data_IF_843670284760
#
_entry.id   IF_843670284760
#
_cell.length_a   1.000
_cell.length_b   1.000
_cell.length_c   1.000
_cell.angle_alpha   90.00
_cell.angle_beta   90.00
_cell.angle_gamma   90.00
#
_symmetry.space_group_name_H-M   'P 1'
#
loop_
_entity.id
_entity.type
_entity.pdbx_description
1 polymer ?
#
# COMPACT_ATOMS: atom_id res chain seq x y z
N UNK A 1 -14.18 -6.55 -0.33
CA UNK A 1 -14.77 -5.54 -1.28
C UNK A 1 -14.35 -4.07 -0.82
N UNK A 2 -14.20 -3.06 -1.41
CA UNK A 2 -14.22 -1.25 -1.22
C UNK A 2 -15.59 -1.22 -0.63
N UNK A 3 -15.55 -0.20 0.20
CA UNK A 3 -17.18 -0.12 1.07
C UNK A 3 -17.83 1.25 0.31
N UNK A 4 -16.74 1.94 -0.77
CA UNK A 4 -16.60 3.22 -1.51
C UNK A 4 -16.20 3.01 -2.95
N UNK A 5 -16.91 1.96 -3.36
CA UNK A 5 -16.14 1.52 -4.71
C UNK A 5 -16.95 3.09 -5.82
N UNK A 6 -15.88 2.85 -7.01
CA UNK A 6 -15.91 3.98 -7.78
C UNK A 6 -16.51 3.38 -9.05
N UNK A 7 -17.53 3.40 -10.34
CA UNK A 7 -17.29 2.76 -11.36
C UNK A 7 -16.94 3.97 -12.27
N UNK A 8 -16.02 2.91 -13.14
CA UNK A 8 -14.97 3.93 -14.09
C UNK A 8 -14.98 2.87 -15.30
N UNK A 9 -15.45 3.46 -16.87
CA UNK A 9 -15.19 2.64 -18.17
C UNK A 9 -13.98 1.97 -18.00
N UNK A 10 -14.28 0.75 -18.72
CA UNK A 10 -13.28 -0.06 -18.35
C UNK A 10 -12.26 0.28 -20.05
N UNK A 11 -10.93 0.27 -19.42
CA UNK A 11 -10.01 0.84 -20.60
C UNK A 11 -10.10 -0.29 -21.89
N UNK A 12 -10.28 -1.24 -21.62
CA UNK A 12 -10.38 -2.46 -22.73
C UNK A 12 -11.04 -1.44 -23.47
N UNK A 13 -11.98 -1.30 -23.72
CA UNK A 13 -13.16 -0.51 -24.17
C UNK A 13 -13.43 1.15 -24.65
N UNK A 14 -12.62 1.63 -24.06
CA UNK A 14 -12.20 3.15 -24.63
C UNK A 14 -10.58 2.80 -25.51
N UNK A 15 -10.39 3.67 -26.66
CA UNK A 15 -9.66 4.03 -27.26
C UNK A 15 -8.23 4.64 -26.02
N UNK A 16 -7.35 3.92 -26.69
CA UNK A 16 -6.18 4.07 -25.59
C UNK A 16 -4.59 3.79 -26.26
N UNK A 17 -3.49 4.41 -25.33
CA UNK A 17 -2.38 3.61 -26.40
C UNK A 17 -1.78 2.65 -26.32
N UNK A 18 -2.54 1.45 -25.29
CA UNK A 18 -2.47 -0.08 -24.71
C UNK A 18 -3.09 -0.95 -25.95
N UNK A 19 -4.26 -0.26 -26.35
CA UNK A 19 -5.10 -1.36 -27.22
C UNK A 19 -4.63 -0.37 -28.89
N UNK A 20 -3.54 0.14 -29.05
CA UNK A 20 -3.38 0.96 -30.11
C UNK A 20 -4.50 1.36 -31.16
N UNK A 21 -5.51 1.88 -30.31
CA UNK A 21 -7.00 2.69 -30.15
C UNK A 21 -8.02 1.73 -30.93
N UNK A 22 -7.43 0.77 -31.43
CA UNK A 22 -8.57 -0.99 -31.14
C UNK A 22 -9.38 -1.11 -30.41
N UNK A 23 -10.71 -0.57 -30.36
CA UNK A 23 -11.95 -1.48 -29.67
C UNK A 23 -12.28 -2.53 -29.90
N UNK A 24 -11.92 -3.64 -28.92
CA UNK A 24 -12.50 -5.29 -29.24
C UNK A 24 -14.07 -5.06 -29.20
N UNK A 25 -15.56 -6.23 -29.55
CA UNK A 25 -16.04 -5.78 -29.57
C UNK A 25 -16.69 -6.74 -28.12
N UNK A 26 -17.77 -5.84 -28.18
CA UNK A 26 -18.43 -5.94 -26.78
C UNK A 26 -19.08 -7.30 -26.57
N UNK A 27 -18.87 -8.29 -25.63
CA UNK A 27 -19.66 -9.70 -25.51
C UNK A 27 -20.86 -9.77 -24.76
N UNK A 28 -20.21 -8.85 -23.83
CA UNK A 28 -21.01 -8.54 -22.37
C UNK A 28 -21.24 -7.34 -21.73
N UNK A 29 -21.81 -6.76 -21.48
CA UNK A 29 -21.97 -5.24 -21.11
C UNK A 29 -21.99 -4.78 -19.90
N UNK A 30 -21.96 -6.15 -19.20
CA UNK A 30 -21.64 -5.79 -17.42
C UNK A 30 -20.04 -5.65 -16.99
N UNK A 31 -19.02 -6.02 -18.45
CA UNK A 31 -17.85 -5.56 -18.13
C UNK A 31 -17.68 -4.04 -18.59
N UNK A 32 -18.23 -3.39 -18.96
CA UNK A 32 -18.55 -1.84 -19.73
C UNK A 32 -17.67 -0.99 -19.01
N UNK A 33 -17.89 -1.37 -17.30
CA UNK A 33 -17.89 -0.36 -16.20
C UNK A 33 -17.51 -1.57 -14.96
N UNK A 34 -16.23 -1.37 -14.59
CA UNK A 34 -15.54 -1.68 -14.03
C UNK A 34 -15.28 -1.11 -12.00
N UNK A 35 -15.55 -1.87 -10.97
CA UNK A 35 -15.57 -1.01 -10.07
C UNK A 35 -13.88 -1.00 -9.07
N UNK A 36 -13.51 0.78 -9.00
CA UNK A 36 -12.45 0.28 -9.00
C UNK A 36 -12.34 1.05 -6.98
N UNK A 37 -11.79 0.65 -6.42
CA UNK A 37 -11.47 0.99 -4.75
C UNK A 37 -11.10 2.31 -4.63
N UNK A 38 -11.61 2.87 -3.95
CA UNK A 38 -11.61 4.18 -2.68
C UNK A 38 -10.09 4.46 -2.36
N UNK A 39 -9.29 3.00 -2.45
CA UNK A 39 -8.10 3.47 -1.68
C UNK A 39 -8.12 3.91 -0.17
N UNK A 40 -9.00 4.44 0.88
CA UNK A 40 -9.15 5.13 1.95
C UNK A 40 -9.96 4.40 2.80
N UNK A 41 -10.86 3.61 2.60
CA UNK A 41 -11.76 2.77 3.31
C UNK A 41 -10.86 2.01 3.96
N UNK A 42 -11.39 1.28 5.16
CA UNK A 42 -10.38 -0.08 5.96
C UNK A 42 -10.66 -0.99 4.92
N UNK A 43 -11.52 -1.63 3.99
CA UNK A 43 -11.44 -2.53 3.34
C UNK A 43 -9.97 -2.17 2.16
N UNK A 44 -10.13 -1.35 1.72
CA UNK A 44 -8.88 -1.02 0.97
C UNK A 44 -7.64 -0.87 1.69
N UNK A 45 -7.51 -0.31 2.43
CA UNK A 45 -6.20 -0.68 3.57
C UNK A 45 -5.89 -2.06 4.33
N UNK A 46 -6.67 -2.82 4.62
CA UNK A 46 -6.66 -3.72 5.01
C UNK A 46 -6.34 -4.57 3.35
N UNK A 47 -6.69 -4.49 2.53
CA UNK A 47 -6.39 -4.84 1.14
C UNK A 47 -5.01 -5.26 0.74
N UNK A 48 -4.56 -3.93 0.78
CA UNK A 48 -3.03 -3.55 0.49
C UNK A 48 -2.07 -3.81 1.48
N UNK A 49 -2.56 -3.35 2.78
CA UNK A 49 -1.71 -4.38 3.82
C UNK A 49 -1.39 -6.22 3.30
N UNK A 50 -2.70 -6.85 3.66
CA UNK A 50 -2.75 -7.99 3.32
C UNK A 50 -1.63 -8.76 1.59
N UNK A 51 -1.80 -7.78 0.75
CA UNK A 51 -1.20 -7.90 -0.60
C UNK A 51 0.45 -7.87 -0.13
N UNK A 52 0.82 -6.33 0.53
CA UNK A 52 2.13 -6.50 1.05
C UNK A 52 2.75 -7.55 1.67
N UNK A 53 1.77 -8.14 3.01
CA UNK A 53 2.22 -8.74 4.04
C UNK A 53 2.49 -10.31 3.13
N UNK A 54 1.70 -10.58 2.23
CA UNK A 54 1.86 -11.96 1.15
C UNK A 54 3.29 -12.00 0.31
N UNK A 55 3.20 -10.89 0.02
CA UNK A 55 4.70 -10.75 -1.14
C UNK A 55 6.15 -10.42 -0.08
N UNK A 56 5.57 -9.92 1.03
CA UNK A 56 7.09 -9.68 1.75
C UNK A 56 7.63 -11.17 2.72
N UNK A 57 6.33 -11.89 2.62
CA UNK A 57 6.36 -13.17 3.29
C UNK A 57 7.21 -13.60 2.58
N UNK A 58 6.93 -13.93 1.33
CA UNK A 58 7.72 -14.72 -0.10
C UNK A 58 9.12 -14.15 -0.32
N UNK A 59 9.15 -13.33 -0.32
CA UNK A 59 10.86 -12.15 -0.02
C UNK A 59 11.55 -12.92 0.92
N UNK A 60 11.14 -12.85 2.29
CA UNK A 60 12.05 -13.06 3.16
C UNK A 60 12.36 -14.73 3.26
N UNK A 61 11.34 -15.82 2.23
CA UNK A 61 11.92 -17.26 2.16
C UNK A 61 13.26 -17.10 1.39
N UNK A 62 13.33 -16.03 0.12
CA UNK A 62 14.32 -16.13 -0.51
C UNK A 62 15.68 -15.54 -0.22
N UNK A 63 15.18 -14.59 0.69
CA UNK A 63 16.40 -13.34 1.12
C UNK A 63 16.05 -13.70 2.71
N UNK A 64 17.65 -13.86 3.29
CA UNK A 64 17.12 -14.27 4.58
C UNK A 64 18.11 -12.87 5.62
N UNK A 65 18.69 -11.95 4.84
CA UNK A 65 19.84 -11.26 5.18
C UNK A 65 18.84 -9.67 5.21
N UNK A 66 17.58 -9.89 5.78
CA UNK A 66 16.66 -8.79 5.75
C UNK A 66 17.12 -8.16 7.20
N UNK A 67 16.97 -6.91 7.02
CA UNK A 67 17.19 -6.12 8.38
C UNK A 67 16.09 -5.38 8.72
N UNK A 68 15.61 -5.44 9.53
CA UNK A 68 14.32 -4.05 9.92
C UNK A 68 14.74 -2.95 9.81
N UNK A 69 14.50 -1.40 9.72
CA UNK A 69 15.38 -0.39 9.96
C UNK A 69 13.95 0.41 10.25
N UNK A 70 14.62 1.84 11.09
CA UNK A 70 13.47 2.66 11.42
C UNK A 70 15.11 4.07 11.01
N UNK A 71 14.62 4.91 10.20
CA UNK A 71 15.16 5.74 9.29
C UNK A 71 14.40 7.42 10.21
N UNK A 72 15.34 8.25 10.82
CA UNK A 72 14.95 9.37 11.66
C UNK A 72 15.26 10.39 10.86
N UNK A 73 14.98 11.74 11.15
CA UNK A 73 15.69 12.98 10.91
C UNK A 73 16.11 13.71 12.00
N UNK A 74 16.98 14.56 11.66
CA UNK A 74 17.57 15.54 12.83
C UNK A 74 16.44 16.72 12.36
N UNK A 75 16.32 17.70 12.76
CA UNK A 75 15.53 18.89 12.45
C UNK A 75 16.28 19.66 10.91
N UNK A 76 17.87 19.96 11.54
CA UNK A 76 18.72 20.71 10.39
C UNK A 76 18.51 19.96 9.14
N UNK A 77 18.33 18.49 9.37
CA UNK A 77 18.56 17.95 7.64
C UNK A 77 17.18 17.59 7.20
N UNK A 78 16.36 17.90 8.01
CA UNK A 78 14.91 17.62 7.38
C UNK A 78 14.54 18.90 7.04
N UNK A 79 15.36 20.14 7.70
CA UNK A 79 14.75 21.30 7.21
C UNK A 79 15.95 21.27 6.10
N UNK A 80 16.65 20.91 5.65
CA UNK A 80 17.68 21.63 4.73
C UNK A 80 16.61 20.60 3.35
N UNK A 81 16.10 19.59 3.23
CA UNK A 81 15.56 18.87 2.11
C UNK A 81 13.73 19.83 2.27
N UNK A 82 12.97 19.85 3.43
CA UNK A 82 12.06 20.75 3.41
C UNK A 82 12.15 22.54 2.34
N UNK A 83 13.35 22.76 2.46
CA UNK A 83 13.81 24.14 1.78
C UNK A 83 13.73 23.81 0.47
N UNK A 84 14.40 22.61 -0.58
CA UNK A 84 14.34 22.44 -1.51
C UNK A 84 12.67 22.14 -2.49
N UNK A 85 11.47 22.01 -1.67
CA UNK A 85 10.47 21.67 -1.90
C UNK A 85 9.50 22.91 -2.01
N UNK A 86 8.80 23.05 -3.51
CA UNK A 86 7.84 23.91 -3.71
C UNK A 86 7.11 23.22 -3.80
N UNK A 87 6.05 24.29 -3.63
CA UNK A 87 4.33 23.71 -4.07
C UNK A 87 3.41 22.56 -3.38
N UNK A 88 4.01 22.43 -2.52
CA UNK A 88 3.52 21.09 -1.37
C UNK A 88 3.57 21.58 -0.10
N UNK A 89 2.37 21.04 0.27
CA UNK A 89 1.95 21.59 1.94
C UNK A 89 2.17 20.27 2.55
N UNK A 90 1.73 20.20 3.83
CA UNK A 90 1.36 19.30 4.77
C UNK A 90 2.03 18.07 4.57
N UNK A 91 0.85 17.00 4.66
CA UNK A 91 1.23 15.66 4.52
C UNK A 91 1.88 15.26 3.40
N UNK A 92 1.62 15.83 2.70
CA UNK A 92 2.29 15.62 1.00
C UNK A 92 3.92 16.13 1.14
N UNK A 93 4.00 16.87 1.76
CA UNK A 93 5.31 17.89 1.93
C UNK A 93 6.35 16.89 2.69
N UNK A 94 5.61 16.20 3.90
CA UNK A 94 6.09 15.10 4.58
C UNK A 94 6.49 14.12 3.84
N UNK A 95 5.68 13.61 3.15
CA UNK A 95 6.00 12.42 2.42
C UNK A 95 6.94 12.55 1.49
N UNK A 96 6.98 14.08 0.60
CA UNK A 96 7.90 14.30 -0.10
C UNK A 96 9.75 14.48 0.33
N UNK A 97 9.56 14.54 2.02
CA UNK A 97 11.00 14.92 2.24
C UNK A 97 11.48 13.42 2.35
N UNK A 98 10.51 12.55 2.67
CA UNK A 98 11.04 11.07 2.63
C UNK A 98 11.44 10.43 1.33
N UNK A 99 10.34 11.03 0.49
CA UNK A 99 10.76 10.35 -0.96
C UNK A 99 12.26 11.23 -1.24
N UNK A 100 12.58 12.43 -1.34
CA UNK A 100 14.13 12.80 -1.28
C UNK A 100 14.96 12.17 -1.19
N UNK A 101 15.14 12.05 0.80
CA UNK A 101 15.65 11.31 1.21
C UNK A 101 16.69 9.78 0.96
N UNK A 102 15.10 9.07 0.42
CA UNK A 102 15.47 7.60 0.24
C UNK A 102 15.90 7.84 -0.89
N UNK A 103 15.77 8.83 -2.17
CA UNK A 103 16.49 8.68 -3.53
C UNK A 103 17.96 8.58 -3.00
N UNK A 104 18.02 10.12 -2.46
CA UNK A 104 19.50 9.86 -2.34
C UNK A 104 20.35 9.08 -1.41
N UNK A 105 19.99 8.31 -0.61
CA UNK A 105 20.58 7.26 0.38
C UNK A 105 20.30 6.36 -0.24
N UNK A 106 20.00 5.46 -1.53
CA UNK A 106 19.70 4.82 -2.42
C UNK A 106 21.07 5.13 -3.18
N UNK A 107 20.85 6.31 -3.82
CA UNK A 107 22.16 6.75 -4.72
C UNK A 107 23.20 6.84 -4.25
N UNK A 108 23.42 7.08 -2.63
CA UNK A 108 24.91 6.76 -2.41
C UNK A 108 25.23 5.32 -2.03
N UNK A 109 24.25 4.57 -1.91
CA UNK A 109 24.44 3.06 -1.56
C UNK A 109 24.99 2.57 -3.05
N UNK A 110 24.25 3.10 -4.15
CA UNK A 110 24.20 2.66 -5.10
C UNK A 110 26.08 3.08 -5.86
N UNK A 111 26.52 4.04 -5.84
CA UNK A 111 28.08 4.85 -6.15
C UNK A 111 28.74 3.63 -4.78
N UNK A 112 28.71 3.83 -3.52
CA UNK A 112 29.88 2.80 -3.38
C UNK A 112 29.28 1.47 -3.68
N UNK A 113 28.65 0.66 -3.85
CA UNK A 113 28.37 -0.99 -3.99
C UNK A 113 28.15 -1.37 -5.56
N UNK A 114 27.62 -0.47 -6.24
CA UNK A 114 27.76 -0.98 -7.96
C UNK A 114 26.47 -1.13 -8.33
N UNK A 115 25.45 -1.54 -6.76
CA UNK A 115 24.28 -2.32 -6.83
C UNK A 115 23.55 -1.12 -6.54
N UNK A 116 21.87 -1.96 -6.39
CA UNK A 116 20.49 -1.16 -5.46
C UNK A 116 20.33 -1.91 -4.31
N UNK A 117 20.15 -1.44 -3.55
CA UNK A 117 20.08 -1.99 -2.23
C UNK A 117 18.23 -2.65 -2.32
N UNK A 118 17.76 -3.66 -1.80
CA UNK A 118 16.77 -4.08 -1.84
C UNK A 118 16.24 -3.81 -1.32
N UNK A 119 14.98 -3.09 -0.66
CA UNK A 119 14.39 -2.46 0.67
C UNK A 119 12.66 -2.42 0.21
N UNK A 120 12.38 -2.39 1.31
CA UNK A 120 10.90 -2.32 1.10
C UNK A 120 10.26 -1.04 2.47
N UNK A 121 10.38 0.31 2.41
CA UNK A 121 10.31 1.29 3.35
C UNK A 121 8.32 1.38 3.37
N UNK A 122 8.32 2.42 4.64
CA UNK A 122 6.96 3.34 4.35
C UNK A 122 7.27 4.28 6.00
N UNK A 123 6.35 5.59 4.97
CA UNK A 123 6.56 6.42 6.10
C UNK A 123 5.47 6.27 7.51
N UNK A 124 5.58 7.31 8.14
CA UNK A 124 5.13 7.20 9.57
C UNK A 124 5.39 8.49 10.30
N UNK A 125 4.04 9.20 10.82
CA UNK A 125 4.06 10.54 11.41
C UNK A 125 4.17 9.85 13.28
N UNK A 126 5.29 10.97 13.94
CA UNK A 126 5.54 11.00 15.37
C UNK A 126 4.32 11.10 15.98
N UNK A 127 3.88 10.63 17.34
CA UNK A 127 2.46 10.94 17.21
C UNK A 127 3.01 12.22 19.30
N UNK A 128 4.22 11.73 19.12
CA UNK A 128 4.57 12.85 20.79
C UNK A 128 5.70 14.07 20.50
N UNK A 129 5.96 14.80 20.91
CA UNK A 129 6.89 15.66 20.54
C UNK A 129 6.80 16.71 19.30
N UNK A 130 7.52 15.84 18.47
CA UNK A 130 7.44 16.89 17.60
C UNK A 130 7.11 16.30 16.41
N UNK A 131 6.52 15.40 16.61
CA UNK A 131 5.31 14.64 15.28
C UNK A 131 6.48 14.67 13.87
N UNK A 132 7.44 14.31 14.36
CA UNK A 132 8.27 14.45 12.73
C UNK A 132 8.23 12.95 12.00
N UNK A 133 8.64 12.89 11.24
CA UNK A 133 8.38 11.96 10.12
C UNK A 133 9.30 10.95 10.28
N UNK A 134 9.18 9.48 10.17
CA UNK A 134 9.64 8.15 10.57
C UNK A 134 9.90 7.46 9.10
N UNK A 135 10.63 6.63 9.21
CA UNK A 135 10.84 5.97 8.06
C UNK A 135 10.99 4.59 8.64
N UNK A 136 10.14 3.17 8.38
CA UNK A 136 10.14 2.42 8.80
C UNK A 136 9.98 1.18 7.54
N UNK A 137 10.80 0.39 7.92
CA UNK A 137 11.05 -0.65 7.18
C UNK A 137 12.30 -2.09 7.26
N UNK A 138 12.11 -2.73 5.88
CA UNK A 138 12.87 -3.83 5.63
C UNK A 138 13.84 -3.68 4.22
N UNK A 139 15.23 -3.04 5.28
CA UNK A 139 16.34 -3.57 3.37
C UNK A 139 17.11 -5.17 3.67
N UNK A 140 17.46 -5.46 2.65
CA UNK A 140 18.13 -6.52 2.47
C UNK A 140 19.90 -6.14 2.37
N UNK A 141 20.62 -6.81 3.17
CA UNK A 141 22.36 -6.34 3.04
C UNK A 141 22.63 -7.10 4.27
N UNK A 142 23.64 -7.90 3.63
CA UNK A 142 24.43 -8.10 4.90
C UNK A 142 25.70 -6.74 5.44
N UNK A 143 25.44 -5.82 4.96
CA UNK A 143 26.30 -4.17 5.23
C UNK A 143 25.99 -3.79 5.78
N UNK A 144 25.32 -4.26 7.73
CA UNK A 144 24.76 -3.30 8.44
C UNK A 144 25.26 -2.17 9.13
N UNK A 145 26.70 -2.07 9.11
CA UNK A 145 26.99 -0.99 9.59
C UNK A 145 27.01 0.18 8.51
N UNK A 146 26.48 0.12 7.21
CA UNK A 146 26.72 1.23 5.88
C UNK A 146 25.29 1.33 5.85
N UNK A 147 24.36 0.83 6.37
CA UNK A 147 22.62 0.84 6.78
C UNK A 147 23.19 2.30 7.26
N UNK A 148 23.54 2.16 8.25
CA UNK A 148 23.48 3.73 9.31
C UNK A 148 24.29 4.71 8.43
N UNK A 149 25.46 4.17 8.69
CA UNK A 149 26.03 5.07 7.68
C UNK A 149 25.71 6.19 6.45
N UNK A 150 25.21 5.66 5.69
CA UNK A 150 24.71 5.90 4.57
C UNK A 150 23.47 7.10 5.01
N UNK A 151 22.82 6.97 5.43
CA UNK A 151 21.45 7.57 5.71
C UNK A 151 22.07 8.56 5.79
N UNK A 152 22.79 9.49 6.51
CA UNK A 152 23.08 11.11 7.29
C UNK A 152 22.15 11.43 7.74
N UNK A 153 20.66 11.59 7.75
CA UNK A 153 19.64 12.56 7.97
C UNK A 153 19.21 12.84 9.23
N UNK A 154 19.95 11.42 9.88
CA UNK A 154 19.29 11.37 11.69
C UNK A 154 19.94 9.78 12.36
N UNK A 155 19.10 9.73 13.03
CA UNK A 155 19.46 8.39 13.97
C UNK A 155 18.88 6.92 13.14
N UNK A 156 19.80 5.98 12.65
CA UNK A 156 19.23 4.70 12.60
C UNK A 156 19.16 3.80 13.55
N UNK A 157 18.18 3.17 13.98
CA UNK A 157 17.60 1.74 14.16
C UNK A 157 17.48 0.44 13.58
N UNK A 158 18.43 -0.44 13.79
CA UNK A 158 18.53 -1.58 12.78
C UNK A 158 18.48 -2.95 13.75
N UNK A 159 17.31 -3.78 13.35
CA UNK A 159 16.87 -5.40 13.81
C UNK A 159 17.29 -6.08 12.81
N UNK A 160 17.89 -7.15 13.64
CA UNK A 160 18.66 -8.06 12.58
C UNK A 160 17.51 -9.40 12.44
N UNK A 161 16.84 -9.55 13.16
CA UNK A 161 15.83 -10.84 13.18
C UNK A 161 14.44 -10.10 11.80
N UNK A 162 14.33 -10.61 11.17
CA UNK A 162 13.16 -10.19 9.88
C UNK A 162 12.67 -11.62 9.79
N UNK A 163 11.50 -11.95 10.12
CA UNK A 163 10.32 -12.66 10.53
C UNK A 163 9.02 -12.35 9.99
N UNK A 164 7.89 -13.40 9.53
CA UNK A 164 7.02 -13.66 9.84
C UNK A 164 6.34 -12.44 10.95
N UNK A 165 6.25 -12.34 12.40
CA UNK A 165 6.43 -11.54 13.14
C UNK A 165 6.61 -9.80 12.57
N UNK A 166 7.76 -9.97 12.03
CA UNK A 166 8.33 -8.20 11.64
C UNK A 166 7.77 -7.61 10.65
N UNK A 167 6.84 -8.86 9.69
CA UNK A 167 6.50 -8.47 8.42
C UNK A 167 4.85 -7.82 8.84
N UNK A 168 4.58 -8.98 10.09
CA UNK A 168 3.01 -7.98 10.25
C UNK A 168 3.17 -6.92 10.90
N UNK A 169 4.28 -6.73 11.94
CA UNK A 169 4.05 -5.50 12.16
C UNK A 169 4.32 -4.13 11.72
N UNK A 170 5.38 -4.50 10.59
CA UNK A 170 5.21 -3.56 9.47
C UNK A 170 4.32 -3.01 8.44
N UNK A 171 3.43 -4.50 8.20
CA UNK A 171 2.20 -3.71 7.49
C UNK A 171 0.98 -3.09 8.26
N UNK A 172 1.20 -3.13 9.44
CA UNK A 172 0.41 -2.05 10.55
C UNK A 172 0.10 -0.63 9.60
N UNK A 173 1.42 -0.47 9.37
CA UNK A 173 1.88 1.38 9.38
C UNK A 173 1.09 1.55 7.81
N UNK A 174 0.73 0.44 7.13
CA UNK A 174 0.26 0.62 5.75
C UNK A 174 -1.98 0.87 6.25
N UNK A 175 -2.24 0.02 7.26
CA UNK A 175 -3.26 -0.27 7.67
C UNK A 175 -3.85 0.71 8.43
N UNK A 176 -2.94 1.16 9.48
CA UNK A 176 -2.83 1.68 10.22
C UNK A 176 -4.00 3.21 10.69
N UNK A 177 -4.89 3.52 10.93
CA UNK A 177 -5.37 5.06 10.93
C UNK A 177 -4.97 5.92 12.04
N UNK A 178 -3.92 7.00 11.46
CA UNK A 178 -3.59 7.66 12.68
C UNK A 178 -4.44 8.60 13.01
N UNK A 179 -4.74 7.89 14.63
CA UNK A 179 -5.86 9.31 15.80
C UNK A 179 -5.05 10.45 15.51
N UNK A 180 -4.28 11.18 15.59
CA UNK A 180 -3.88 12.50 15.70
C UNK A 180 -3.45 12.88 14.16
N UNK A 181 -3.07 12.08 13.28
CA UNK A 181 -3.42 12.64 11.78
C UNK A 181 -4.07 11.73 10.77
N UNK A 182 -5.35 12.20 11.03
CA UNK A 182 -6.50 11.52 10.39
C UNK A 182 -6.22 11.05 8.85
N UNK A 183 -5.98 12.33 8.32
CA UNK A 183 -5.70 13.06 6.66
C UNK A 183 -4.04 12.10 6.06
N UNK A 184 -3.54 11.82 7.35
CA UNK A 184 -2.11 10.89 6.61
C UNK A 184 -2.25 9.73 5.74
N UNK A 185 -1.40 9.63 4.72
CA UNK A 185 -1.53 8.53 4.37
C UNK A 185 -0.18 8.21 3.46
N UNK A 186 0.47 7.09 4.74
CA UNK A 186 1.31 6.25 4.41
C UNK A 186 2.01 6.31 3.09
N UNK A 187 3.06 6.39 3.22
CA UNK A 187 3.81 6.38 1.31
C UNK A 187 4.78 5.07 1.26
N UNK A 188 4.92 4.03 -0.10
CA UNK A 188 5.46 3.11 0.68
C UNK A 188 6.68 2.89 -0.86
N UNK A 189 7.61 3.14 -0.55
CA UNK A 189 9.23 3.02 -1.26
C UNK A 189 9.36 1.62 -1.29
N UNK A 190 9.74 1.27 -2.70
CA UNK A 190 9.96 -0.32 -2.70
C UNK A 190 10.90 -0.70 -3.98
N UNK A 191 12.08 -2.00 -3.79
CA UNK A 191 12.48 -2.42 -5.13
C UNK A 191 11.85 -2.84 -6.02
N UNK A 192 11.80 -2.90 -6.91
CA UNK A 192 10.71 -3.74 -7.53
C UNK A 192 11.30 -5.34 -7.32
N UNK A 193 10.17 -6.33 -7.85
CA UNK A 193 9.68 -7.82 -7.56
C UNK A 193 10.33 -8.33 -6.12
N UNK A 194 9.96 -7.24 -5.18
CA UNK A 194 9.40 -7.95 -3.61
C UNK A 194 8.20 -9.14 -3.78
N UNK A 195 8.82 -10.22 -3.94
CA UNK A 195 8.18 -10.83 -3.76
C UNK A 195 7.93 -11.97 -4.59
N UNK A 196 8.64 -11.78 -5.77
CA UNK A 196 8.87 -12.23 -6.89
C UNK A 196 8.94 -13.76 -7.13
N UNK A 197 9.24 -14.43 -5.82
CA UNK A 197 10.23 -15.70 -5.23
C UNK A 197 8.49 -16.87 -5.61
N UNK A 198 7.52 -16.28 -5.21
CA UNK A 198 5.82 -16.88 -5.46
C UNK A 198 6.00 -17.51 -6.87
N UNK A 199 6.47 -16.54 -7.84
CA UNK A 199 6.39 -17.18 -8.97
C UNK A 199 7.06 -18.73 -9.48
N UNK A 200 7.73 -18.95 -9.31
CA UNK A 200 8.80 -20.48 -8.98
C UNK A 200 8.16 -21.13 -8.47
N UNK A 201 7.01 -21.17 -7.53
CA UNK A 201 6.47 -21.87 -6.98
C UNK A 201 5.54 -23.04 -7.44
N UNK A 202 5.22 -23.95 -6.90
CA UNK A 202 4.22 -24.94 -7.48
C UNK A 202 2.80 -24.47 -7.02
N UNK A 203 2.44 -23.69 -5.99
CA UNK A 203 1.38 -23.24 -5.41
C UNK A 203 1.18 -21.82 -6.52
N UNK A 204 1.83 -21.40 -7.66
CA UNK A 204 1.76 -20.16 -8.64
C UNK A 204 1.41 -21.12 -9.74
N UNK A 205 1.08 -21.71 -10.24
CA UNK A 205 1.64 -23.37 -11.17
C UNK A 205 -0.46 -23.58 -10.82
N UNK A 206 -1.01 -23.87 -9.92
CA UNK A 206 -1.86 -23.78 -9.33
C UNK A 206 -2.62 -23.01 -9.18
N UNK A 207 -2.25 -21.50 -9.58
CA UNK A 207 -3.54 -20.27 -9.52
C UNK A 207 -3.78 -20.18 -10.67
N UNK A 208 -2.69 -20.32 -12.27
CA UNK A 208 -3.15 -20.52 -13.63
C UNK A 208 -4.64 -20.67 -13.88
N UNK A 209 -5.00 -19.76 -14.74
CA UNK A 209 -6.46 -19.87 -15.32
C UNK A 209 -7.01 -20.95 -15.58
N UNK A 210 -7.76 -21.65 -15.14
CA UNK A 210 -8.74 -23.27 -15.49
C UNK A 210 -10.41 -22.66 -15.42
N UNK A 211 -10.42 -21.66 -16.51
CA UNK A 211 -12.00 -21.75 -16.13
C UNK A 211 -12.82 -20.87 -14.68
N UNK A 212 -13.74 -21.49 -14.41
CA UNK A 212 -14.65 -21.58 -13.13
C UNK A 212 -13.81 -21.64 -12.39
N UNK A 213 -13.20 -23.02 -12.75
CA UNK A 213 -12.21 -23.92 -11.04
C UNK A 213 -10.95 -23.02 -11.13
N UNK A 214 -10.98 -21.76 -11.61
CA UNK A 214 -9.41 -21.01 -11.18
C UNK A 214 -9.18 -20.67 -9.49
N UNK A 215 -8.19 -21.00 -9.08
CA UNK A 215 -8.11 -20.40 -7.66
C UNK A 215 -7.70 -19.27 -7.61
N UNK A 216 -8.23 -18.55 -6.80
CA UNK A 216 -7.84 -16.81 -6.78
C UNK A 216 -7.00 -16.69 -5.82
N UNK A 217 -6.55 -18.03 -4.52
CA UNK A 217 -6.38 -17.56 -3.38
C UNK A 217 -4.80 -18.04 -3.22
N UNK A 218 -3.45 -16.84 -2.35
CA UNK A 218 -2.95 -17.38 -1.81
C UNK A 218 -2.84 -18.18 -0.17
N UNK A 219 -2.34 -19.80 -0.34
CA UNK A 219 -2.50 -20.15 0.88
C UNK A 219 -0.95 -20.07 2.02
N UNK A 220 -1.11 -19.57 2.43
CA UNK A 220 -0.32 -19.10 4.28
C UNK A 220 0.28 -20.31 4.67
N UNK A 221 1.57 -20.34 5.22
CA UNK A 221 2.67 -21.61 5.93
C UNK A 221 1.80 -22.10 6.88
N UNK A 222 0.66 -21.20 7.52
CA UNK A 222 -0.50 -21.84 8.71
C UNK A 222 -1.97 -22.30 8.02
N UNK A 223 -1.71 -22.07 6.54
CA UNK A 223 -2.78 -23.04 5.92
C UNK A 223 -4.13 -21.92 5.77
N UNK A 224 -4.11 -20.63 6.07
CA UNK A 224 -4.95 -20.06 5.80
C UNK A 224 -4.90 -19.26 4.39
N UNK A 225 -6.27 -18.92 3.69
CA UNK A 225 -6.06 -18.99 2.27
C UNK A 225 -6.64 -17.27 2.72
N UNK A 226 -6.00 -16.20 1.90
CA UNK A 226 -5.93 -14.95 1.48
C UNK A 226 -6.05 -14.92 0.16
N UNK A 227 -7.19 -13.86 -0.65
CA UNK A 227 -7.04 -13.48 -1.53
C UNK A 227 -6.02 -13.21 -2.32
N UNK A 228 -5.30 -13.31 -3.35
CA UNK A 228 -4.08 -13.57 -4.50
C UNK A 228 -3.51 -12.69 -4.40
N UNK A 229 -2.64 -11.71 -4.16
CA UNK A 229 -2.18 -10.58 -4.33
C UNK A 229 -2.37 -9.93 -6.15
N UNK A 230 -2.82 -8.68 -6.20
CA UNK A 230 -2.93 -8.12 -7.59
C UNK A 230 -1.53 -8.28 -9.05
N UNK A 231 -0.32 -8.36 -7.80
CA UNK A 231 1.00 -8.67 -8.52
C UNK A 231 1.08 -9.92 -8.67
N UNK A 232 0.85 -10.90 -8.00
CA UNK A 232 0.61 -12.39 -8.98
C UNK A 232 -0.64 -12.14 -9.29
N UNK A 233 -1.75 -11.70 -9.89
CA UNK A 233 -2.79 -11.93 -10.65
C UNK A 233 -2.62 -11.28 -11.89
N UNK A 234 -1.60 -10.39 -11.68
CA UNK A 234 -0.87 -9.30 -13.47
C UNK A 234 -0.45 -9.97 -13.66
N UNK A 235 0.43 -11.22 -13.02
CA UNK A 235 1.85 -11.91 -13.63
C UNK A 235 0.69 -13.43 -14.34
N UNK A 236 -0.12 -13.81 -13.92
CA UNK A 236 -1.02 -14.82 -13.96
C UNK A 236 -1.90 -14.56 -15.22
N UNK A 237 -2.91 -13.94 -15.24
CA UNK A 237 -3.69 -13.70 -15.82
C UNK A 237 -3.74 -12.69 -17.11
N UNK A 238 -3.88 -12.55 -17.91
CA UNK A 238 -4.22 -11.61 -19.41
C UNK A 238 -5.69 -11.01 -19.35
N UNK A 239 -5.47 -10.33 -20.26
CA UNK A 239 -6.60 -9.23 -19.93
C UNK A 239 -8.30 -9.84 -20.01
N UNK A 240 -8.13 -10.74 -21.02
CA UNK A 240 -9.55 -11.95 -21.25
C UNK A 240 -9.63 -12.62 -19.59
N UNK A 241 -8.71 -13.63 -19.57
CA UNK A 241 -8.75 -14.31 -18.37
C UNK A 241 -9.39 -13.96 -17.33
N UNK A 242 -8.91 -12.14 -17.16
CA UNK A 242 -9.21 -11.26 -15.59
C UNK A 242 -10.97 -10.97 -15.90
N UNK A 243 -11.61 -10.61 -17.16
CA UNK A 243 -12.41 -10.61 -17.70
C UNK A 243 -13.38 -11.69 -17.62
N UNK A 244 -12.99 -12.78 -18.00
CA UNK A 244 -13.84 -14.07 -17.44
C UNK A 244 -13.85 -14.18 -15.49
N UNK A 245 -12.62 -13.80 -14.83
CA UNK A 245 -12.92 -14.31 -13.91
C UNK A 245 -14.08 -13.17 -13.24
N UNK A 246 -13.97 -12.29 -13.66
CA UNK A 246 -14.47 -10.93 -13.31
C UNK A 246 -16.32 -11.25 -13.43
N UNK A 247 -16.56 -11.68 -14.69
CA UNK A 247 -17.87 -12.32 -14.91
C UNK A 247 -18.11 -13.46 -14.17
N UNK A 248 -17.67 -14.48 -14.27
CA UNK A 248 -17.81 -15.71 -13.18
C UNK A 248 -18.25 -15.24 -11.57
N UNK A 249 -17.62 -14.31 -11.73
CA UNK A 249 -17.96 -13.53 -9.84
C UNK A 249 -19.22 -13.02 -9.82
N UNK A 250 -19.61 -12.50 -11.15
CA UNK A 250 -21.31 -11.63 -11.30
C UNK A 250 -22.19 -12.97 -11.54
N UNK A 251 -22.21 -14.08 -12.09
CA UNK A 251 -23.03 -14.95 -12.24
C UNK A 251 -22.62 -16.26 -10.81
N UNK A 252 -21.95 -16.15 -10.29
CA UNK A 252 -21.83 -16.32 -8.32
C UNK A 252 -23.17 -16.26 -7.52
N UNK A 253 -23.71 -14.87 -8.01
CA UNK A 253 -24.68 -13.92 -7.14
C UNK A 253 -24.08 -13.83 -5.47
N UNK A 254 -23.10 -13.80 -5.39
CA UNK A 254 -22.50 -13.36 -3.92
C UNK A 254 -21.82 -11.97 -4.17
N UNK A 255 -21.89 -11.18 -2.89
CA UNK A 255 -21.26 -10.37 -2.22
C UNK A 255 -20.11 -10.50 -1.12
N UNK A 256 -19.11 -9.63 -0.99
CA UNK A 256 -18.39 -9.87 0.41
C UNK A 256 -18.08 -8.51 0.57
N UNK A 257 -18.19 -8.24 1.98
CA UNK A 257 -17.96 -7.62 3.02
C UNK A 257 -17.28 -7.50 3.83
N UNK A 258 -15.74 -7.15 4.58
CA UNK A 258 -15.12 -7.18 5.20
C UNK A 258 -15.02 -8.72 5.85
N UNK A 259 -14.95 -10.01 4.98
CA UNK A 259 -14.56 -10.99 4.57
C UNK A 259 -16.12 -12.56 5.44
N UNK A 260 -16.88 -11.30 5.22
CA UNK A 260 -18.32 -11.94 5.41
C UNK A 260 -18.95 -12.04 3.57
N UNK A 261 -19.47 -13.01 3.49
CA UNK A 261 -20.15 -13.71 2.26
C UNK A 261 -21.57 -13.40 2.58
N UNK A 262 -22.35 -12.84 1.51
CA UNK A 262 -23.87 -12.27 1.65
C UNK A 262 -24.47 -13.31 0.17
N UNK A 263 -25.00 -13.95 0.43
CA UNK A 263 -25.83 -14.51 -0.82
C UNK A 263 -26.60 -13.44 -1.34
N UNK A 264 -26.75 -12.94 -2.67
CA UNK A 264 -27.70 -12.18 -3.32
C UNK A 264 -29.03 -12.56 -4.50
N UNK A 265 -28.80 -13.86 -4.60
CA UNK A 265 -29.81 -14.59 -5.34
C UNK A 265 -31.74 -14.36 -4.93
N UNK A 266 -31.82 -13.96 -4.08
CA UNK A 266 -33.05 -13.28 -3.12
C UNK A 266 -33.17 -12.09 -2.91
N UNK A 267 -31.97 -11.33 -3.25
CA UNK A 267 -32.51 -9.68 -3.36
C UNK A 267 -31.15 -9.47 -2.72
N UNK A 268 -30.89 -8.13 -2.84
CA UNK A 268 -29.73 -7.02 -2.24
C UNK A 268 -29.79 -7.02 -0.85
N UNK A 269 -30.91 -6.63 -0.38
CA UNK A 269 -31.07 -6.02 0.90
C UNK A 269 -30.24 -6.28 2.42
N UNK A 270 -30.03 -7.40 2.49
CA UNK A 270 -28.75 -7.93 3.87
C UNK A 270 -27.36 -7.70 3.20
N UNK A 271 -27.66 -7.30 2.19
CA UNK A 271 -26.17 -6.93 1.32
C UNK A 271 -26.05 -5.14 1.64
N UNK A 272 -26.97 -4.73 1.50
CA UNK A 272 -27.22 -3.20 2.14
C UNK A 272 -26.65 -3.01 3.50
N UNK A 273 -27.30 -3.35 4.09
CA UNK A 273 -27.45 -3.71 5.39
C UNK A 273 -26.54 -3.86 5.77
N UNK A 274 -26.11 -4.74 5.55
CA UNK A 274 -24.09 -5.18 5.90
C UNK A 274 -23.36 -3.83 5.80
N UNK A 275 -23.61 -3.45 4.44
CA UNK A 275 -22.38 -2.72 3.91
C UNK A 275 -22.69 -1.26 4.69
N UNK A 276 -23.88 -0.77 5.32
CA UNK A 276 -24.08 0.52 5.71
C UNK A 276 -23.40 0.71 7.33
N UNK A 277 -24.04 -0.99 7.98
CA UNK A 277 -22.89 -1.17 9.22
C UNK A 277 -21.74 -0.98 9.26
N UNK A 278 -20.87 -1.24 8.02
CA UNK A 278 -19.65 -1.31 7.85
C UNK A 278 -19.23 0.11 7.15
N UNK A 279 -19.94 0.44 6.68
CA UNK A 279 -19.86 2.11 6.49
C UNK A 279 -19.63 2.98 8.00
N UNK A 280 -20.69 2.93 8.80
CA UNK A 280 -20.53 3.81 10.42
C UNK A 280 -19.19 2.69 10.74
N UNK A 281 -18.92 1.44 10.77
CA UNK A 281 -17.86 1.14 11.24
C UNK A 281 -16.79 1.38 11.19
N UNK A 282 -16.33 2.24 9.52
CA UNK A 282 -15.48 2.50 9.00
C UNK A 282 -14.97 4.47 9.59
N UNK A 283 -16.72 4.88 9.81
CA UNK A 283 -16.44 6.03 9.96
C UNK A 283 -16.18 6.35 11.62
N UNK A 284 -16.30 5.26 12.15
CA UNK A 284 -16.59 5.38 13.61
C UNK A 284 -14.61 5.09 14.17
N UNK A 285 -13.82 4.43 12.92
CA UNK A 285 -12.58 3.84 13.62
C UNK A 285 -11.72 4.75 12.71
N UNK A 286 -12.20 6.15 12.30
CA UNK A 286 -11.82 6.94 11.44
C UNK A 286 -11.11 6.91 9.94
N UNK A 287 -11.25 6.01 9.75
CA UNK A 287 -10.82 5.71 8.06
C UNK A 287 -11.49 6.72 6.92
N UNK A 288 -10.70 7.08 5.88
CA UNK A 288 -10.93 7.90 4.83
C UNK A 288 -12.43 7.58 4.17
N UNK A 289 -13.43 7.96 3.72
CA UNK A 289 -13.82 7.52 2.14
C UNK A 289 -13.88 8.65 1.51
N UNK A 290 -14.62 8.63 0.18
CA UNK A 290 -14.51 9.17 -1.22
C UNK A 290 -15.02 10.64 -1.15
N UNK A 291 -16.03 11.05 0.06
CA UNK A 291 -16.42 12.12 0.88
C UNK A 291 -15.41 13.03 1.26
N UNK A 292 -14.12 13.76 0.43
CA UNK A 292 -13.47 14.64 1.01
C UNK A 292 -14.08 15.70 1.77
N UNK A 293 -13.80 15.57 3.24
CA UNK A 293 -14.08 17.00 3.62
C UNK A 293 -12.87 18.02 3.73
N UNK A 294 -13.05 18.42 2.73
CA UNK A 294 -11.68 19.50 2.11
C UNK A 294 -11.26 20.49 3.34
N UNK A 295 -12.52 21.14 4.48
CA UNK A 295 -12.39 21.82 5.36
C UNK A 295 -11.60 21.13 6.64
N UNK A 296 -11.72 19.21 6.99
CA UNK A 296 -10.61 18.91 7.82
C UNK A 296 -9.29 18.93 7.20
N UNK A 297 -8.94 18.42 5.81
CA UNK A 297 -7.57 18.69 4.96
C UNK A 297 -7.05 19.97 4.91
N UNK A 298 -8.34 20.98 5.07
CA UNK A 298 -7.01 22.06 4.92
C UNK A 298 -6.56 22.54 6.85
N UNK A 299 -7.53 22.12 7.48
CA UNK A 299 -7.28 22.28 8.88
C UNK A 299 -6.14 21.65 9.31
N UNK A 300 -5.99 20.36 8.76
CA UNK A 300 -4.75 19.38 9.50
C UNK A 300 -3.52 19.88 8.92
N UNK A 301 -3.81 20.27 7.29
CA UNK A 301 -2.53 20.65 6.49
C UNK A 301 -2.27 22.07 7.27
N UNK A 302 -2.98 22.98 8.05
CA UNK A 302 -2.76 24.25 8.72
C UNK A 302 -1.62 23.91 10.11
N UNK A 303 -3.01 22.87 10.67
CA UNK A 303 -1.93 22.42 11.88
C UNK A 303 -0.94 21.83 11.89
N UNK A 304 -0.17 21.27 10.70
CA UNK A 304 1.06 20.89 10.30
C UNK A 304 2.25 21.28 9.63
N UNK A 305 1.55 23.05 9.43
CA UNK A 305 2.30 23.96 9.36
C UNK A 305 3.06 24.73 10.56
N UNK A 306 1.97 24.81 11.25
CA UNK A 306 2.24 25.42 12.88
C UNK A 306 3.35 24.80 13.57
N UNK A 307 2.95 23.07 14.26
CA UNK A 307 4.02 22.07 14.53
C UNK A 307 5.61 22.57 13.60
N UNK A 308 5.65 22.83 12.64
CA UNK A 308 6.74 22.89 11.76
C UNK A 308 7.46 24.20 12.47
N UNK A 309 6.53 25.52 12.25
CA UNK A 309 6.95 26.12 12.61
C UNK A 309 7.61 26.39 14.19
N UNK A 310 7.22 25.63 15.04
CA UNK A 310 7.17 25.61 16.57
C UNK A 310 8.32 24.77 16.81
N UNK A 311 8.60 24.09 15.68
CA UNK A 311 10.05 23.04 15.96
C UNK A 311 11.40 23.93 15.44
N UNK A 312 10.97 24.83 14.23
CA UNK A 312 11.94 25.63 13.84
C UNK A 312 12.35 27.05 15.03
N UNK A 313 11.32 27.47 15.59
CA UNK A 313 11.30 28.14 16.42
C UNK A 313 12.43 27.93 17.86
N UNK A 314 11.94 26.33 18.13
CA UNK A 314 12.88 25.97 19.28
C UNK A 314 14.12 25.88 18.82
N UNK A 315 14.53 25.41 17.24
CA UNK A 315 15.83 25.30 17.08
C UNK A 315 16.79 26.35 16.26
N UNK A 316 16.05 27.84 16.33
CA UNK A 316 16.76 28.43 16.22
C UNK A 316 16.82 30.03 17.25
N UNK A 317 15.44 30.06 17.83
CA UNK A 317 14.96 31.40 18.48
C UNK A 317 15.35 30.77 19.94
#
# INVERSE_FOLDING_TARGET
MCLYPKLIKNRKYVSNKKNGGNIPPITDKRVLMVPVGCGKCMECKKQKARNWAVRMQEDIRENKNGLFVTYTFSEIELQKIDNEIKGLTGYDRDNEICRIAIRRYLERWRKKYKKSLRHWLVTELGHTGTERVHIHGIVWTDKKKDVEKIWKYGRTWIGEYVNEKTINYIVKYVNKVDKVHKEYNSKIFTSPGIGSGYKKRQDFERNKYNGEKTIETYKTRQGIELALPIYYRNALYNDEEKEQLWLNKLDKEERWIDGVRVDISKGEEEYYKLLERKKEKNKRLGFGNDEINWELKKYENERRNLKKLERLKKLYG
#
